data_IF_098817954193
#
_entry.id   IF_098817954193
#
_cell.length_a   1.000
_cell.length_b   1.000
_cell.length_c   1.000
_cell.angle_alpha   90.00
_cell.angle_beta   90.00
_cell.angle_gamma   90.00
#
_symmetry.space_group_name_H-M   'P 1'
#
loop_
_entity.id
_entity.type
_entity.pdbx_description
1 polymer ?
#
# COMPACT_ATOMS: atom_id res chain seq x y z
N UNK A 1 13.89 11.54 10.46
CA UNK A 1 12.16 11.24 10.44
C UNK A 1 11.82 12.01 11.21
N UNK A 2 10.89 12.58 11.42
CA UNK A 2 10.49 13.40 12.58
C UNK A 2 9.44 12.83 12.92
N UNK A 3 8.48 13.63 14.58
CA UNK A 3 7.59 12.43 14.43
C UNK A 3 6.11 12.40 13.95
N UNK A 4 5.78 13.39 13.48
CA UNK A 4 5.09 14.04 12.22
C UNK A 4 4.39 12.83 10.95
N UNK A 5 5.84 13.03 10.42
CA UNK A 5 6.08 11.97 9.15
C UNK A 5 6.13 10.36 9.81
N UNK A 6 6.23 10.36 11.37
CA UNK A 6 6.07 8.82 11.91
C UNK A 6 4.56 8.41 12.07
N UNK A 7 4.14 9.69 12.33
CA UNK A 7 2.29 9.28 12.56
C UNK A 7 1.67 9.46 11.29
N UNK A 8 2.23 10.19 10.37
CA UNK A 8 1.30 10.13 8.99
C UNK A 8 1.97 8.51 8.34
N UNK A 9 3.00 8.23 8.32
CA UNK A 9 2.93 6.49 7.66
C UNK A 9 2.84 5.43 8.68
N UNK A 10 2.08 5.53 9.88
CA UNK A 10 0.92 4.61 10.50
C UNK A 10 0.07 5.00 10.17
N UNK A 11 -0.54 6.00 10.02
CA UNK A 11 -1.79 6.37 9.41
C UNK A 11 -2.40 5.54 8.34
N UNK A 12 -1.21 5.86 7.58
CA UNK A 12 -1.41 5.16 6.08
C UNK A 12 -1.72 3.93 5.79
N UNK A 13 -1.12 3.24 6.54
CA UNK A 13 -0.95 1.90 6.56
C UNK A 13 -2.02 1.49 7.78
N UNK A 14 -2.31 2.13 8.27
CA UNK A 14 -3.87 1.99 8.84
C UNK A 14 -5.34 2.23 7.84
N UNK A 15 -4.91 3.12 7.35
CA UNK A 15 -5.80 2.86 5.88
C UNK A 15 -5.78 1.98 5.39
N UNK A 16 -4.61 1.27 4.93
CA UNK A 16 -4.38 -0.13 3.81
C UNK A 16 -5.64 -1.05 4.29
N UNK A 17 -4.87 -1.22 5.82
CA UNK A 17 -5.85 -2.32 6.71
C UNK A 17 -7.39 -2.14 7.29
N UNK A 18 -7.78 -1.10 6.94
CA UNK A 18 -9.14 -0.85 6.95
C UNK A 18 -10.32 -0.59 5.55
N UNK A 19 -9.10 -1.30 4.74
CA UNK A 19 -9.91 -0.88 3.28
C UNK A 19 -10.93 0.31 3.10
N UNK A 20 -9.64 1.51 3.50
CA UNK A 20 -10.23 2.71 3.36
C UNK A 20 -9.18 3.20 2.46
N UNK A 21 -8.53 2.78 1.47
CA UNK A 21 -8.37 3.26 -0.22
C UNK A 21 -9.04 3.50 -0.55
N UNK A 22 -9.61 4.68 -0.81
CA UNK A 22 -10.98 4.69 -2.22
C UNK A 22 -9.98 5.33 -3.20
N UNK A 23 -9.96 5.61 -4.83
CA UNK A 23 -9.92 6.45 -5.44
C UNK A 23 -10.98 7.31 -5.97
N UNK A 24 -10.71 8.42 -6.40
CA UNK A 24 -11.51 9.72 -6.73
C UNK A 24 -12.96 9.45 -7.81
N UNK A 25 -12.97 7.84 -8.45
CA UNK A 25 -13.78 7.48 -8.67
C UNK A 25 -14.77 6.81 -7.48
N UNK A 26 -14.66 6.82 -6.44
CA UNK A 26 -14.83 5.65 -5.62
C UNK A 26 -14.42 4.11 -5.62
N UNK A 27 -13.41 3.85 -6.44
CA UNK A 27 -13.22 2.39 -6.12
C UNK A 27 -12.35 1.96 -5.08
N UNK A 28 -12.39 0.90 -4.12
CA UNK A 28 -11.99 0.25 -3.07
C UNK A 28 -11.51 -0.67 -3.11
N UNK A 29 -9.83 -0.57 -2.55
CA UNK A 29 -8.71 -0.72 -2.61
C UNK A 29 -9.02 -1.77 -0.96
N UNK A 30 -8.95 -2.98 -1.25
CA UNK A 30 -9.24 -3.87 -0.03
C UNK A 30 -7.93 -4.35 0.63
N UNK A 31 -7.33 -4.97 1.42
CA UNK A 31 -6.40 -5.50 2.48
C UNK A 31 -6.15 -6.35 1.38
N UNK A 32 -7.26 -7.66 0.67
CA UNK A 32 -7.12 -8.89 -0.16
C UNK A 32 -6.53 -8.50 -1.60
N UNK A 33 -7.07 -7.28 -2.01
CA UNK A 33 -6.47 -6.61 -3.35
C UNK A 33 -4.71 -6.05 -3.22
N UNK A 34 -4.34 -5.55 -1.66
CA UNK A 34 -3.18 -5.00 -1.72
C UNK A 34 -2.36 -6.59 -1.62
N UNK A 35 -3.06 -7.62 -1.25
CA UNK A 35 -2.13 -8.88 -0.67
C UNK A 35 -2.26 -9.23 -2.53
N UNK A 36 -3.24 -9.55 -2.96
CA UNK A 36 -2.79 -10.44 -4.43
C UNK A 36 -2.00 -9.24 -4.73
N UNK A 37 -1.70 -8.15 -5.03
CA UNK A 37 -0.64 -7.13 -6.15
C UNK A 37 0.58 -7.26 -5.25
N UNK A 38 0.77 -7.57 -4.21
CA UNK A 38 2.01 -7.60 -3.54
C UNK A 38 2.52 -8.84 -4.25
N UNK A 39 1.67 -10.20 -3.46
CA UNK A 39 2.38 -11.36 -3.84
C UNK A 39 2.00 -11.63 -5.69
N UNK A 40 1.49 -11.52 -6.41
CA UNK A 40 1.77 -10.95 -7.77
C UNK A 40 3.31 -10.61 -8.54
N UNK A 41 3.59 -9.89 -7.19
CA UNK A 41 5.08 -8.87 -7.88
C UNK A 41 6.03 -10.04 -7.45
N UNK A 42 6.14 -10.96 -6.41
CA UNK A 42 7.31 -11.68 -5.68
C UNK A 42 7.87 -11.13 -4.59
N UNK A 43 7.08 -9.94 -4.19
CA UNK A 43 7.84 -9.10 -3.14
C UNK A 43 7.80 -10.04 -2.08
N UNK A 44 9.20 -10.38 -1.76
CA UNK A 44 10.09 -10.90 -0.71
C UNK A 44 9.84 -10.54 1.11
N UNK A 45 8.93 -9.91 1.39
CA UNK A 45 8.34 -9.41 2.47
C UNK A 45 6.88 -10.36 3.06
N UNK A 46 6.60 -10.76 4.20
CA UNK A 46 5.81 -11.19 4.64
C UNK A 46 4.60 -10.41 4.93
N UNK A 47 3.51 -10.25 3.35
CA UNK A 47 2.61 -9.45 3.56
C UNK A 47 1.58 -9.41 4.77
N UNK A 48 1.50 -10.91 4.79
CA UNK A 48 0.82 -10.56 6.25
C UNK A 48 0.95 -9.67 7.28
N UNK A 49 2.70 -10.44 7.64
CA UNK A 49 3.09 -9.21 9.02
C UNK A 49 2.51 -7.96 8.23
N UNK A 50 3.05 -7.62 7.16
CA UNK A 50 2.94 -5.67 6.42
C UNK A 50 1.30 -5.28 6.71
N UNK A 51 0.24 -6.26 6.72
CA UNK A 51 -1.16 -6.45 6.79
C UNK A 51 -1.83 -6.40 8.49
N UNK A 52 -0.82 -7.02 9.09
CA UNK A 52 -1.73 -7.60 10.87
C UNK A 52 -1.90 -6.39 11.05
N UNK A 53 -3.00 -6.17 11.45
CA UNK A 53 -3.83 -4.87 12.56
C UNK A 53 -3.02 -5.46 13.77
N UNK A 54 -2.61 -6.04 14.76
CA UNK A 54 -2.24 -6.25 16.06
C UNK A 54 -0.99 -5.53 16.03
N UNK A 55 0.20 -5.37 15.12
CA UNK A 55 1.10 -4.12 15.05
C UNK A 55 1.30 -2.79 14.64
N UNK A 56 0.16 -2.14 15.26
CA UNK A 56 0.03 -0.81 14.91
C UNK A 56 1.31 0.11 14.92
N UNK A 57 2.05 -0.13 15.44
CA UNK A 57 2.79 0.96 16.12
C UNK A 57 4.15 0.83 15.91
N UNK A 58 4.87 -0.42 14.54
CA UNK A 58 5.70 -0.50 14.27
C UNK A 58 5.82 0.15 12.58
N UNK A 59 6.76 1.44 12.48
CA UNK A 59 6.77 2.55 11.43
C UNK A 59 7.77 1.83 10.27
N UNK A 60 8.75 1.06 10.84
CA UNK A 60 9.21 -0.15 10.03
C UNK A 60 8.29 -0.62 9.01
N UNK A 61 7.55 -1.49 9.13
CA UNK A 61 6.27 -2.55 8.74
C UNK A 61 5.61 -1.23 7.93
N UNK A 62 5.43 -0.06 8.03
CA UNK A 62 4.76 0.73 7.57
C UNK A 62 5.02 1.53 6.12
N UNK A 63 6.57 1.55 6.95
CA UNK A 63 7.19 1.97 5.84
C UNK A 63 7.36 1.08 4.52
N UNK A 64 7.70 0.12 5.25
CA UNK A 64 8.07 -1.27 3.63
C UNK A 64 6.69 -1.33 3.60
N UNK A 65 5.86 -1.29 3.79
CA UNK A 65 4.26 -1.32 2.91
C UNK A 65 3.92 -0.22 1.95
N UNK A 66 4.46 0.58 2.45
CA UNK A 66 4.21 1.79 2.04
C UNK A 66 5.61 2.23 0.68
N UNK A 67 6.43 1.62 0.74
CA UNK A 67 8.03 1.72 -0.31
C UNK A 67 7.28 0.38 -1.19
N UNK A 68 7.04 -0.80 -0.86
CA UNK A 68 6.42 -1.93 -1.57
C UNK A 68 5.11 -1.43 -2.67
N UNK A 69 4.34 -0.72 -2.02
CA UNK A 69 3.28 -0.20 -3.07
C UNK A 69 4.34 0.92 -4.29
N UNK A 70 4.85 1.92 -3.54
CA UNK A 70 5.07 2.60 -4.84
C UNK A 70 5.88 1.70 -5.70
N UNK A 71 7.02 0.87 -5.49
CA UNK A 71 7.72 -0.08 -6.57
C UNK A 71 6.92 -0.91 -7.08
N UNK A 72 5.67 -1.00 -6.79
CA UNK A 72 5.22 -1.85 -7.83
C UNK A 72 5.14 -1.47 -9.26
N UNK A 73 5.46 -2.14 -10.64
CA UNK A 73 5.52 -2.32 -11.74
C UNK A 73 4.28 -2.07 -11.99
N UNK A 74 4.43 -1.62 -13.40
CA UNK A 74 2.43 -1.79 -14.02
C UNK A 74 1.72 -2.92 -14.49
N UNK A 75 0.45 -2.82 -14.03
CA UNK A 75 -0.08 -4.15 -14.36
C UNK A 75 0.34 -5.21 -15.83
N UNK A 76 0.59 -6.10 -15.98
CA UNK A 76 0.63 -7.09 -17.02
C UNK A 76 -0.44 -6.84 -18.57
N UNK A 77 -0.12 -6.67 -19.76
CA UNK A 77 -0.90 -6.02 -20.47
C UNK A 77 -2.19 -7.17 -20.78
N UNK A 78 -2.51 -8.36 -19.91
CA UNK A 78 -3.35 -9.34 -20.20
C UNK A 78 -4.16 -9.10 -18.72
N UNK A 79 -3.84 -8.18 -17.58
CA UNK A 79 -5.20 -8.41 -16.52
C UNK A 79 -6.30 -7.53 -16.88
N UNK A 80 -6.58 -7.78 -15.86
CA UNK A 80 -8.31 -6.99 -16.04
C UNK A 80 -8.46 -5.48 -15.87
N UNK A 81 -9.18 -4.82 -16.47
CA UNK A 81 -9.49 -3.33 -16.04
C UNK A 81 -9.27 -2.68 -14.83
N UNK A 82 -9.83 -3.48 -13.91
CA UNK A 82 -10.22 -3.71 -12.32
C UNK A 82 -8.37 -3.60 -11.50
N UNK A 83 -7.82 -4.63 -12.41
CA UNK A 83 -6.39 -4.78 -11.68
C UNK A 83 -5.77 -3.70 -11.82
N UNK A 84 -5.74 -3.03 -13.60
CA UNK A 84 -4.84 -1.94 -14.18
C UNK A 84 -5.19 -0.58 -12.77
N UNK A 85 -6.41 -0.60 -12.60
CA UNK A 85 -6.78 0.32 -11.93
C UNK A 85 -6.44 0.28 -10.34
N UNK A 86 -6.55 -0.72 -9.88
CA UNK A 86 -5.86 -1.14 -8.74
C UNK A 86 -4.13 -1.10 -8.41
N UNK A 87 -3.83 -1.82 -9.23
CA UNK A 87 -2.28 -1.45 -9.08
C UNK A 87 -1.93 0.23 -9.08
N UNK A 88 -2.56 1.15 -10.42
CA UNK A 88 -2.29 2.54 -10.27
C UNK A 88 -2.29 2.96 -9.34
N UNK A 89 -3.26 2.77 -8.21
CA UNK A 89 -3.97 3.18 -7.09
C UNK A 89 -3.28 3.17 -6.20
N UNK A 90 -2.79 1.71 -5.95
CA UNK A 90 -2.30 1.46 -5.10
C UNK A 90 -0.37 2.11 -5.14
N UNK A 91 -0.11 2.12 -6.50
CA UNK A 91 1.07 2.82 -6.88
C UNK A 91 1.35 4.62 -6.41
N UNK A 92 0.10 5.34 -6.97
CA UNK A 92 0.24 6.26 -6.40
C UNK A 92 0.56 6.85 -4.93
N UNK A 93 -0.55 6.16 -4.31
CA UNK A 93 -1.23 6.13 -2.72
C UNK A 93 0.89 5.56 -2.06
N UNK A 94 1.01 4.60 -2.20
CA UNK A 94 2.75 4.51 -2.06
C UNK A 94 3.45 5.77 -2.37
N UNK A 95 3.50 6.01 -3.28
CA UNK A 95 4.40 7.73 -3.68
C UNK A 95 4.07 8.50 -3.51
N UNK A 96 3.02 9.07 -2.99
CA UNK A 96 2.03 10.15 -2.40
C UNK A 96 2.82 10.32 -0.93
N UNK A 97 2.57 8.84 -0.30
CA UNK A 97 3.40 8.37 1.02
C UNK A 97 4.53 9.15 1.47
N UNK A 98 5.57 8.31 0.48
CA UNK A 98 7.02 8.73 0.84
C UNK A 98 7.31 10.08 0.15
N UNK A 99 6.59 10.45 -0.87
CA UNK A 99 6.91 12.62 -0.73
C UNK A 99 6.81 13.43 0.33
N UNK A 100 6.18 13.00 1.30
CA UNK A 100 5.72 13.29 2.57
C UNK A 100 6.94 13.10 3.72
N UNK A 101 7.84 12.00 3.45
CA UNK A 101 8.90 11.62 4.04
C UNK A 101 10.23 12.04 3.99
N UNK A 102 10.64 12.60 2.97
CA UNK A 102 11.68 13.16 2.52
C UNK A 102 11.75 14.63 2.81
#
# INVERSE_FOLDING_TARGET
MNNDTRHHIKFLRQLAIRDAIVDSSGFRITSATIKEHLHHDGNIIDVDALLDPSDRQNVCLAFALLKALSELPDAPPGSTPAFHRARETLKTFGQSALERTE
#
